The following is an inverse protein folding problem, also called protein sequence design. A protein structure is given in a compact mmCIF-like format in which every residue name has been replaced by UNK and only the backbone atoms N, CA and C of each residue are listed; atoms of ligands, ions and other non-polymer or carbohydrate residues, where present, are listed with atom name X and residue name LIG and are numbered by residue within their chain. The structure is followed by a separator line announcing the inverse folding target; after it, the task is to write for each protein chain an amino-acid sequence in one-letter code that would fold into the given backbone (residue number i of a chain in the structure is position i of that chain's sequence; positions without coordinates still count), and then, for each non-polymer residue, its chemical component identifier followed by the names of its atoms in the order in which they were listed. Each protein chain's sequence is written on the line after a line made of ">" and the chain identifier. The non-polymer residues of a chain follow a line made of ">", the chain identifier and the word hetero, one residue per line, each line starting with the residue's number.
data_IF_838700440760
#
_entry.id   IF_838700440760
#
_cell.length_a   1.000
_cell.length_b   1.000
_cell.length_c   1.000
_cell.angle_alpha   90.00
_cell.angle_beta   90.00
_cell.angle_gamma   90.00
#
_symmetry.space_group_name_H-M   'P 1'
#
loop_
_entity.id
_entity.type
_entity.pdbx_description
1 polymer ?
#
# COMPACT_ATOMS: atom_id res chain seq x y z
N UNK A 1 -19.07 -14.04 0.20
CA UNK A 1 -18.84 -12.27 0.15
C UNK A 1 -19.56 -11.90 1.19
N UNK A 2 -21.32 -11.76 1.55
CA UNK A 2 -21.58 -11.17 2.71
C UNK A 2 -20.86 -11.34 3.85
N UNK A 3 -20.36 -12.81 4.18
CA UNK A 3 -20.04 -13.14 5.55
C UNK A 3 -18.72 -13.01 5.34
N UNK A 4 -18.20 -12.75 4.14
CA UNK A 4 -16.34 -12.10 4.14
C UNK A 4 -16.65 -11.03 4.59
N UNK A 5 -17.10 -10.33 4.01
CA UNK A 5 -17.23 -8.71 4.31
C UNK A 5 -17.46 -8.01 5.84
N UNK A 6 -17.95 -9.05 6.25
CA UNK A 6 -18.83 -8.99 7.88
C UNK A 6 -17.18 -9.88 8.91
N UNK A 7 -16.55 -10.44 8.06
CA UNK A 7 -15.57 -11.08 8.78
C UNK A 7 -13.97 -10.00 8.27
N UNK A 8 -14.19 -9.66 7.19
CA UNK A 8 -13.14 -8.35 6.83
C UNK A 8 -13.05 -7.49 8.16
N UNK A 9 -14.69 -7.01 8.53
CA UNK A 9 -15.21 -5.75 9.36
C UNK A 9 -14.28 -6.36 10.94
N UNK A 10 -14.76 -7.25 11.22
CA UNK A 10 -14.24 -7.44 12.50
C UNK A 10 -12.55 -7.84 12.72
N UNK A 11 -11.78 -8.25 11.53
CA UNK A 11 -10.12 -8.12 11.34
C UNK A 11 -9.99 -6.55 11.60
N UNK A 12 -10.43 -5.63 10.63
CA UNK A 12 -10.35 -4.21 10.75
C UNK A 12 -10.80 -3.53 11.91
N UNK A 13 -11.41 -4.01 12.50
CA UNK A 13 -11.61 -3.63 14.39
C UNK A 13 -10.34 -3.99 15.03
N UNK A 14 -10.36 -5.42 15.15
CA UNK A 14 -9.03 -5.44 15.83
C UNK A 14 -7.36 -5.38 15.54
N UNK A 15 -7.61 -4.58 14.14
CA UNK A 15 -6.41 -3.84 13.81
C UNK A 15 -6.43 -2.40 13.87
N UNK A 16 -7.08 -2.10 15.14
CA UNK A 16 -7.73 -0.74 15.31
C UNK A 16 -8.58 0.74 14.15
N UNK A 17 -9.02 -0.09 13.34
CA UNK A 17 -9.68 0.17 12.38
C UNK A 17 -11.44 0.29 11.80
N UNK A 18 -11.93 1.02 12.51
CA UNK A 18 -13.96 0.84 11.78
C UNK A 18 -13.93 1.23 10.78
N UNK A 19 -14.68 0.19 10.01
CA UNK A 19 -15.17 0.24 8.68
C UNK A 19 -16.55 0.05 8.56
N UNK A 20 -17.33 1.40 8.28
CA UNK A 20 -18.47 0.99 7.49
C UNK A 20 -18.67 -0.16 6.13
N UNK A 21 -20.35 -0.55 6.68
CA UNK A 21 -20.75 -1.55 5.25
C UNK A 21 -19.76 -1.12 3.97
N UNK A 22 -20.20 -0.42 3.41
CA UNK A 22 -20.11 -0.13 2.02
C UNK A 22 -18.16 0.09 1.51
N UNK A 23 -17.43 0.70 2.87
CA UNK A 23 -15.86 0.71 2.57
C UNK A 23 -15.35 -0.86 2.68
N UNK A 24 -15.76 -1.73 3.54
CA UNK A 24 -15.40 -3.44 4.05
C UNK A 24 -15.57 -3.81 2.60
N UNK A 25 -17.05 -3.63 1.87
CA UNK A 25 -17.63 -4.00 0.72
C UNK A 25 -16.39 -4.33 -0.18
N UNK A 26 -16.28 -2.71 -0.27
CA UNK A 26 -15.03 -2.21 -1.94
C UNK A 26 -13.64 -3.20 -1.11
N UNK A 27 -13.09 -2.76 0.19
CA UNK A 27 -11.73 -3.36 0.62
C UNK A 27 -11.87 -4.91 0.06
N UNK A 28 -13.17 -5.24 0.25
CA UNK A 28 -13.12 -6.86 -0.21
C UNK A 28 -13.40 -7.35 -1.42
N UNK A 29 -13.72 -6.72 -2.26
CA UNK A 29 -13.50 -6.56 -4.08
C UNK A 29 -11.90 -5.99 -4.49
N UNK A 30 -11.87 -5.34 -3.76
CA UNK A 30 -9.81 -4.89 -4.06
C UNK A 30 -9.50 -6.28 -4.19
N UNK A 31 -9.52 -6.95 -2.75
CA UNK A 31 -9.14 -8.31 -2.42
C UNK A 31 -9.44 -9.20 -3.54
N UNK A 32 -10.69 -9.37 -3.90
CA UNK A 32 -11.19 -10.45 -4.87
C UNK A 32 -10.50 -10.13 -6.06
N UNK A 33 -10.65 -9.20 -6.54
CA UNK A 33 -10.55 -8.37 -7.68
C UNK A 33 -8.67 -7.98 -8.51
N UNK A 34 -8.09 -8.34 -7.62
CA UNK A 34 -6.32 -7.65 -7.27
C UNK A 34 -6.52 -6.37 -8.17
N UNK A 35 -7.16 -5.30 -7.93
CA UNK A 35 -7.85 -3.93 -8.45
C UNK A 35 -7.16 -3.30 -8.12
N UNK A 36 -6.51 -1.85 -8.01
CA UNK A 36 -5.84 -0.67 -7.15
C UNK A 36 -7.25 -0.45 -7.02
N UNK A 37 -6.98 0.53 -5.41
CA UNK A 37 -8.64 1.13 -5.35
C UNK A 37 -7.79 2.59 -4.86
N UNK A 38 -8.74 3.39 -5.19
CA UNK A 38 -8.23 5.12 -5.29
C UNK A 38 -9.68 5.43 -3.79
N UNK A 39 -8.82 6.23 -2.87
CA UNK A 39 -9.73 6.54 -2.13
C UNK A 39 -9.78 8.39 -1.65
N UNK A 40 -11.42 8.94 -1.92
CA UNK A 40 -11.37 9.96 -1.75
C UNK A 40 -11.90 10.53 -0.59
N UNK A 41 -12.30 11.35 -0.31
CA UNK A 41 -13.02 12.17 1.11
C UNK A 41 -11.60 13.26 1.72
N UNK A 42 -12.51 13.58 3.01
CA UNK A 42 -12.08 14.95 3.59
C UNK A 42 -10.49 14.76 4.39
N UNK A 43 -9.64 15.57 4.52
CA UNK A 43 -8.36 15.50 5.64
C UNK A 43 -8.75 14.77 6.58
N UNK A 44 -8.39 13.31 7.33
CA UNK A 44 -8.38 13.03 8.62
C UNK A 44 -9.57 11.95 8.35
N UNK A 45 -10.60 11.47 7.52
CA UNK A 45 -11.15 10.61 7.60
C UNK A 45 -11.10 8.75 7.55
N UNK A 46 -9.44 8.86 7.80
CA UNK A 46 -8.35 7.27 7.99
C UNK A 46 -8.62 7.10 6.71
N UNK A 47 -7.96 7.66 5.89
CA UNK A 47 -7.70 7.09 4.96
C UNK A 47 -6.64 6.70 4.38
N UNK A 48 -5.34 7.05 5.24
CA UNK A 48 -3.50 6.51 5.55
C UNK A 48 -4.12 5.42 6.50
N UNK A 49 -4.82 5.37 7.65
CA UNK A 49 -5.16 4.12 8.83
C UNK A 49 -5.61 3.15 7.92
N UNK A 50 -6.78 3.35 7.04
CA UNK A 50 -7.24 2.00 6.29
C UNK A 50 -5.61 1.06 5.73
N UNK A 51 -5.09 1.59 5.12
CA UNK A 51 -3.69 0.91 4.62
C UNK A 51 -2.69 0.77 5.60
N UNK A 52 -2.63 1.16 6.24
CA UNK A 52 -1.66 0.20 8.10
C UNK A 52 -2.70 -0.72 8.14
N UNK A 53 -4.25 -0.72 8.71
CA UNK A 53 -5.10 -1.42 9.42
C UNK A 53 -4.78 -2.99 7.92
N UNK A 54 -5.31 -2.47 6.44
CA UNK A 54 -5.07 -3.49 5.76
C UNK A 54 -3.95 -4.63 5.83
N UNK A 55 -2.53 -3.23 6.09
CA UNK A 55 -1.28 -4.41 5.79
C UNK A 55 -1.09 -5.30 6.98
N UNK A 56 -1.27 -4.51 8.32
CA UNK A 56 -1.65 -5.61 9.76
C UNK A 56 -2.70 -6.97 9.42
N UNK A 57 -3.71 -6.50 9.18
CA UNK A 57 -4.77 -7.97 8.69
C UNK A 57 -4.54 -8.93 7.53
N UNK A 58 -3.42 -8.41 6.68
CA UNK A 58 -3.09 -9.33 5.53
C UNK A 58 -1.62 -9.56 5.55
N UNK A 59 -0.95 -9.53 7.19
CA UNK A 59 0.30 -9.34 7.27
C UNK A 59 1.33 -9.41 6.48
N UNK A 60 1.24 -8.36 5.68
CA UNK A 60 2.10 -7.65 4.60
C UNK A 60 2.79 -6.24 4.89
N UNK A 61 3.80 -6.54 3.97
CA UNK A 61 4.86 -5.07 4.17
C UNK A 61 3.77 -4.00 3.91
N UNK A 62 3.53 -2.93 3.90
CA UNK A 62 3.19 -1.54 3.83
C UNK A 62 4.32 -0.32 3.56
N UNK A 63 4.06 -0.52 2.12
CA UNK A 63 4.86 0.42 1.07
C UNK A 63 4.25 1.93 1.27
N UNK A 64 4.96 2.68 1.63
CA UNK A 64 4.56 4.25 1.30
C UNK A 64 5.40 5.43 0.81
N UNK A 65 4.68 5.64 -0.34
CA UNK A 65 5.18 6.44 -1.66
C UNK A 65 4.63 8.14 -1.12
N UNK A 66 5.34 8.98 -0.76
CA UNK A 66 4.55 10.47 -0.28
C UNK A 66 4.80 11.14 -1.86
N UNK A 67 4.00 11.48 -2.15
CA UNK A 67 3.83 12.07 -3.24
C UNK A 67 3.70 13.83 -3.12
N UNK A 68 4.55 14.48 -3.86
CA UNK A 68 4.48 15.77 -3.61
C UNK A 68 5.23 16.37 -5.02
N UNK A 69 5.05 17.50 -5.21
CA UNK A 69 5.52 18.11 -6.04
C UNK A 69 6.76 18.36 -6.68
N UNK A 70 7.33 17.61 -7.70
CA UNK A 70 8.65 17.46 -8.10
C UNK A 70 9.17 16.28 -7.83
N UNK A 71 8.20 15.24 -7.32
CA UNK A 71 8.34 13.76 -7.15
C UNK A 71 8.03 13.86 -8.49
N UNK A 72 9.52 12.49 -9.41
CA UNK A 72 9.29 12.34 -10.60
C UNK A 72 9.63 11.12 -10.82
N UNK A 73 9.59 9.93 -11.84
CA UNK A 73 9.61 8.29 -12.30
C UNK A 73 10.56 8.06 -11.24
N UNK A 74 12.18 8.66 -11.67
CA UNK A 74 13.29 8.23 -11.52
C UNK A 74 13.89 8.10 -9.88
N UNK A 75 13.19 9.03 -9.09
CA UNK A 75 12.75 8.80 -7.64
C UNK A 75 12.41 8.10 -6.92
N UNK A 76 10.79 7.47 -7.76
CA UNK A 76 9.85 6.69 -6.95
C UNK A 76 9.93 5.14 -7.18
N UNK A 77 11.05 5.03 -8.26
CA UNK A 77 10.98 3.31 -8.99
C UNK A 77 12.35 3.13 -8.67
N UNK A 78 13.65 4.10 -8.86
CA UNK A 78 15.23 4.05 -8.06
C UNK A 78 15.74 3.85 -9.44
N UNK A 79 17.07 4.99 -9.45
CA UNK A 79 17.58 5.27 -10.57
C UNK A 79 18.61 4.36 -10.77
N UNK A 80 19.34 3.47 -11.90
CA UNK A 80 19.95 2.62 -11.85
C UNK A 80 21.35 3.33 -11.33
N UNK A 81 21.89 3.61 -10.55
CA UNK A 81 23.56 3.54 -10.38
C UNK A 81 24.61 2.93 -11.16
N UNK A 82 24.61 3.43 -12.21
CA UNK A 82 25.67 3.06 -13.49
C UNK A 82 27.14 2.96 -13.19
N UNK A 83 27.29 4.11 -12.40
CA UNK A 83 28.60 4.49 -11.98
C UNK A 83 29.07 3.30 -10.83
N UNK A 84 28.32 2.83 -9.70
CA UNK A 84 28.82 1.84 -8.84
C UNK A 84 28.66 0.33 -9.57
N UNK A 85 28.09 0.73 -10.51
CA UNK A 85 28.09 -1.19 -11.25
C UNK A 85 29.72 -1.14 -12.08
N UNK A 86 29.70 0.31 -12.64
CA UNK A 86 31.45 -0.06 -13.27
C UNK A 86 32.03 -0.20 -12.64
N UNK A 87 31.88 0.30 -11.19
CA UNK A 87 33.12 0.37 -10.29
C UNK A 87 33.38 -1.25 -9.80
N UNK A 88 32.37 -1.87 -9.60
CA UNK A 88 32.20 -3.17 -9.11
C UNK A 88 33.13 -4.12 -10.48
N UNK A 89 32.72 -3.92 -11.88
CA UNK A 89 33.25 -4.73 -12.75
C UNK A 89 34.66 -4.62 -12.84
N UNK A 90 35.08 -3.10 -12.59
CA UNK A 90 36.32 -2.66 -12.42
C UNK A 90 37.29 -3.31 -11.43
N UNK A 91 36.80 -3.45 -10.35
CA UNK A 91 37.28 -3.94 -9.17
C UNK A 91 36.94 -5.42 -9.34
N UNK A 92 36.34 -6.41 -10.19
CA UNK A 92 36.32 -7.79 -10.00
C UNK A 92 37.48 -7.97 -11.45
N UNK A 93 37.88 -7.25 -12.01
CA UNK A 93 38.96 -7.48 -13.48
C UNK A 93 40.35 -7.24 -12.78
N UNK A 94 40.80 -6.87 -11.55
CA UNK A 94 41.61 -7.07 -10.94
C UNK A 94 42.21 -8.48 -10.25
#
# INVERSE_FOLDING_TARGET
>A
MRTEVAQLQDKLAEADYVADQSLATTLMLLVHLGRPLLLEGDAGVGKTEVAKALAKVFECPLIRLQCYEGLDANAAVYEWNYQHQLLTIKLQEQ
#
